data_IF_941049628665
#
_entry.id   IF_941049628665
#
_cell.length_a   1.000
_cell.length_b   1.000
_cell.length_c   1.000
_cell.angle_alpha   90.00
_cell.angle_beta   90.00
_cell.angle_gamma   90.00
#
_symmetry.space_group_name_H-M   'P 1'
#
loop_
_entity.id
_entity.type
_entity.pdbx_description
1 polymer ?
#
# COMPACT_ATOMS: atom_id res chain seq x y z
N UNK A 1 14.96 -36.26 35.75
CA UNK A 1 15.26 -35.82 34.88
C UNK A 1 14.49 -35.15 34.25
N UNK A 2 14.05 -33.75 35.07
CA UNK A 2 13.49 -32.78 34.68
C UNK A 2 13.82 -31.85 33.17
N UNK A 3 13.56 -32.04 32.02
CA UNK A 3 13.03 -31.36 30.81
C UNK A 3 12.55 -30.06 31.11
N UNK A 4 12.98 -28.90 31.52
CA UNK A 4 12.56 -27.74 30.99
C UNK A 4 12.14 -27.33 29.87
N UNK A 5 10.86 -27.00 29.56
CA UNK A 5 10.94 -26.22 28.35
C UNK A 5 10.25 -24.82 28.52
N UNK A 6 11.48 -24.25 27.99
CA UNK A 6 12.07 -23.07 27.73
C UNK A 6 10.62 -22.17 27.10
N UNK A 7 9.76 -22.36 27.98
CA UNK A 7 8.60 -20.93 26.64
C UNK A 7 9.57 -19.61 26.63
N UNK A 8 10.26 -19.18 25.51
CA UNK A 8 10.07 -18.17 25.22
C UNK A 8 9.54 -17.24 24.95
N UNK A 9 9.26 -16.32 25.70
CA UNK A 9 8.39 -15.28 26.45
C UNK A 9 9.41 -13.94 25.13
N UNK A 10 8.15 -13.90 24.33
CA UNK A 10 8.14 -12.80 23.31
C UNK A 10 8.23 -11.79 23.83
N UNK A 11 9.24 -11.30 23.97
CA UNK A 11 9.28 -9.78 24.71
C UNK A 11 8.41 -8.48 23.48
N UNK A 12 6.91 -8.44 23.87
CA UNK A 12 6.88 -7.50 23.20
C UNK A 12 7.23 -6.27 23.46
N UNK A 13 7.89 -5.79 22.13
CA UNK A 13 8.67 -4.85 22.02
C UNK A 13 7.72 -3.41 21.84
N UNK A 14 7.97 -2.84 22.90
CA UNK A 14 7.17 -1.32 22.86
C UNK A 14 7.60 -0.68 21.57
N UNK A 15 6.29 -0.14 21.48
CA UNK A 15 6.10 0.73 19.86
C UNK A 15 6.92 1.72 20.09
N UNK A 16 7.49 2.04 18.79
CA UNK A 16 8.45 3.16 18.21
C UNK A 16 7.49 4.11 18.51
N UNK A 17 7.58 5.48 18.99
CA UNK A 17 6.92 6.49 18.88
C UNK A 17 7.43 7.80 18.54
N UNK A 18 6.61 8.80 17.74
CA UNK A 18 7.50 9.55 16.79
C UNK A 18 6.33 10.83 17.34
N UNK A 19 6.91 12.16 17.28
CA UNK A 19 5.83 13.32 17.32
C UNK A 19 6.01 14.28 16.27
N UNK A 20 5.20 14.72 15.80
CA UNK A 20 4.79 15.38 14.60
C UNK A 20 3.75 16.88 14.67
N UNK A 21 3.88 17.52 14.20
CA UNK A 21 3.03 18.97 14.25
C UNK A 21 2.31 18.71 13.37
N UNK A 22 0.80 19.10 13.81
CA UNK A 22 0.02 19.33 13.56
C UNK A 22 -0.93 20.69 13.04
N UNK A 23 -1.28 21.10 11.64
CA UNK A 23 -1.73 22.11 11.39
C UNK A 23 -3.33 22.08 12.17
N UNK A 24 -3.51 23.67 12.58
CA UNK A 24 -4.56 23.99 13.33
C UNK A 24 -5.25 24.96 12.63
N UNK A 25 -6.27 24.56 11.68
CA UNK A 25 -6.44 25.17 10.35
C UNK A 25 -7.45 26.89 11.37
N UNK A 26 -7.97 26.84 12.63
CA UNK A 26 -8.55 27.90 13.42
C UNK A 26 -7.26 28.82 13.94
N UNK A 27 -6.29 28.32 14.17
CA UNK A 27 -4.92 29.53 14.23
C UNK A 27 -4.07 29.27 12.94
N UNK A 28 -4.50 28.96 12.22
CA UNK A 28 -3.47 29.05 10.72
C UNK A 28 -1.91 29.17 11.12
N UNK A 29 -1.62 28.04 11.78
CA UNK A 29 -0.64 27.64 12.07
C UNK A 29 -0.85 26.37 12.78
N UNK A 30 1.15 25.94 12.72
CA UNK A 30 1.15 24.43 13.22
C UNK A 30 1.53 24.40 14.72
N UNK A 31 1.00 23.20 15.30
CA UNK A 31 1.00 23.30 16.88
C UNK A 31 2.03 21.98 16.89
N UNK A 32 3.04 22.91 17.95
CA UNK A 32 4.53 21.55 17.24
C UNK A 32 4.42 20.51 18.01
N UNK A 33 4.78 18.98 17.58
CA UNK A 33 4.79 17.60 18.26
C UNK A 33 3.52 17.57 18.82
N UNK A 34 2.64 17.98 17.73
CA UNK A 34 1.29 17.61 18.60
C UNK A 34 0.58 16.43 18.53
N UNK A 35 0.44 16.03 17.32
CA UNK A 35 0.16 14.12 17.51
C UNK A 35 1.75 13.28 17.44
N UNK A 36 1.17 12.26 18.37
CA UNK A 36 2.03 11.12 18.72
C UNK A 36 1.42 9.79 17.79
N UNK A 37 2.43 9.45 17.02
CA UNK A 37 2.29 8.19 16.32
C UNK A 37 3.34 7.43 17.17
N UNK A 38 2.61 5.58 17.06
CA UNK A 38 3.04 5.14 17.74
C UNK A 38 3.27 3.94 16.48
N UNK A 39 4.56 3.31 16.35
CA UNK A 39 4.68 2.59 14.74
C UNK A 39 4.42 0.93 15.44
N UNK A 40 3.61 0.21 15.24
CA UNK A 40 3.54 -1.43 15.64
C UNK A 40 3.10 -2.07 14.19
N UNK A 41 3.60 -3.35 14.14
CA UNK A 41 4.08 -4.34 13.02
C UNK A 41 2.66 -5.40 13.31
N UNK A 42 1.94 -5.48 12.52
CA UNK A 42 0.49 -5.99 12.27
C UNK A 42 0.97 -7.61 12.57
N UNK A 43 -0.01 -8.30 13.57
CA UNK A 43 0.25 -9.18 13.59
C UNK A 43 -0.24 -10.71 12.86
N UNK A 44 -0.08 -11.70 12.73
CA UNK A 44 -0.41 -12.95 11.36
C UNK A 44 -1.43 -13.10 11.98
N UNK A 45 -2.31 -13.47 10.83
CA UNK A 45 -3.71 -13.59 10.30
C UNK A 45 -3.35 -15.19 9.68
N UNK A 46 -4.10 -16.02 8.58
CA UNK A 46 -4.63 -16.75 8.28
C UNK A 46 -3.92 -16.26 6.77
N UNK A 47 -3.43 -17.60 6.08
CA UNK A 47 -2.93 -17.55 4.79
C UNK A 47 -4.13 -17.48 3.81
N UNK A 48 -5.18 -18.53 4.00
CA UNK A 48 -6.23 -18.10 3.06
C UNK A 48 -6.59 -17.25 2.29
N UNK A 49 -6.74 -16.19 2.86
CA UNK A 49 -7.07 -14.92 2.72
C UNK A 49 -6.93 -14.21 0.88
N UNK A 50 -5.67 -14.17 1.42
CA UNK A 50 -4.63 -13.97 0.25
C UNK A 50 -4.77 -14.59 -1.60
N UNK A 51 -4.91 -16.05 -1.08
CA UNK A 51 -5.09 -17.11 -1.92
C UNK A 51 -6.43 -16.76 -2.76
N UNK A 52 -7.51 -17.23 -2.12
CA UNK A 52 -9.13 -16.48 -2.20
C UNK A 52 -9.22 -15.47 -2.73
N UNK A 53 -8.34 -14.44 -2.73
CA UNK A 53 -8.53 -13.14 -3.29
C UNK A 53 -7.70 -13.01 -4.90
N UNK A 54 -7.13 -14.00 -4.93
CA UNK A 54 -6.22 -13.83 -6.17
C UNK A 54 -7.20 -14.85 -7.26
N UNK A 55 -7.46 -16.14 -6.39
CA UNK A 55 -8.29 -17.09 -6.99
C UNK A 55 -9.43 -16.31 -7.56
N UNK A 56 -10.63 -15.90 -6.78
CA UNK A 56 -11.73 -14.68 -6.94
C UNK A 56 -11.80 -13.97 -8.35
N UNK A 57 -10.30 -13.11 -8.51
CA UNK A 57 -10.49 -12.02 -9.41
C UNK A 57 -9.22 -12.40 -9.97
N UNK A 58 -8.94 -13.39 -10.33
CA UNK A 58 -8.03 -14.40 -11.44
C UNK A 58 -7.85 -13.40 -13.14
N UNK A 59 -9.21 -13.36 -13.58
CA UNK A 59 -9.46 -12.07 -14.53
C UNK A 59 -9.04 -10.53 -14.77
N UNK A 60 -9.28 -10.21 -13.20
CA UNK A 60 -9.12 -8.31 -13.19
C UNK A 60 -7.75 -8.75 -12.89
N UNK A 61 -6.80 -9.43 -12.42
CA UNK A 61 -5.08 -9.56 -11.41
C UNK A 61 -4.53 -9.87 -13.03
N UNK A 62 -5.17 -10.33 -14.53
CA UNK A 62 -4.16 -10.54 -15.28
C UNK A 62 -4.26 -9.19 -16.10
N UNK A 63 -5.20 -8.65 -15.92
CA UNK A 63 -5.38 -7.20 -16.80
C UNK A 63 -4.81 -6.05 -15.93
N UNK A 64 -4.64 -6.14 -14.81
CA UNK A 64 -3.79 -5.77 -13.95
C UNK A 64 -2.03 -5.73 -13.94
N UNK A 65 -1.93 -6.88 -14.11
CA UNK A 65 -0.31 -7.60 -14.26
C UNK A 65 -0.12 -6.53 -15.88
N UNK A 66 -0.89 -7.04 -17.00
CA UNK A 66 -0.62 -6.38 -18.13
C UNK A 66 -0.59 -4.76 -18.27
N UNK A 67 -1.24 -4.09 -17.53
CA UNK A 67 -1.01 -2.53 -17.39
C UNK A 67 0.37 -2.49 -16.90
N UNK A 68 0.74 -2.73 -16.13
CA UNK A 68 1.88 -2.85 -15.17
C UNK A 68 2.95 -2.29 -16.32
N UNK A 69 2.91 -3.96 -16.76
CA UNK A 69 3.68 -4.44 -18.38
C UNK A 69 4.15 -3.53 -19.08
N UNK A 70 2.77 -2.81 -19.85
CA UNK A 70 2.97 -1.35 -20.37
C UNK A 70 3.43 0.14 -19.76
N UNK A 71 3.30 0.40 -18.54
CA UNK A 71 4.30 0.97 -17.91
C UNK A 71 5.55 0.75 -17.81
N UNK A 72 6.47 -0.39 -17.68
CA UNK A 72 8.06 -0.77 -17.70
C UNK A 72 8.43 0.10 -19.33
N UNK A 73 9.38 1.31 -18.46
CA UNK A 73 10.19 2.18 -19.33
C UNK A 73 11.19 1.17 -20.41
N UNK A 74 10.77 1.06 -21.53
CA UNK A 74 11.91 0.36 -22.93
C UNK A 74 13.65 0.41 -21.67
N UNK A 75 13.69 -0.75 -21.95
CA UNK A 75 14.98 -1.39 -21.42
C UNK A 75 16.46 -0.90 -21.42
N UNK A 76 16.29 0.08 -22.82
CA UNK A 76 17.94 0.81 -23.06
C UNK A 76 17.23 2.41 -23.76
N UNK A 77 18.44 3.05 -22.93
CA UNK A 77 18.66 4.38 -23.15
C UNK A 77 19.62 4.88 -23.94
N UNK A 78 20.01 5.44 -25.39
CA UNK A 78 21.00 5.74 -25.80
C UNK A 78 21.67 7.15 -24.82
N UNK A 79 23.06 6.87 -24.11
CA UNK A 79 23.72 7.89 -23.32
C UNK A 79 24.86 8.23 -24.89
N UNK A 80 24.26 9.80 -24.90
CA UNK A 80 25.83 10.46 -25.72
C UNK A 80 26.92 11.16 -25.04
N UNK A 81 27.78 10.97 -25.79
CA UNK A 81 29.45 12.22 -25.35
C UNK A 81 30.03 11.10 -24.20
N UNK A 82 29.93 10.02 -24.76
CA UNK A 82 31.06 9.03 -23.70
C UNK A 82 32.46 8.64 -24.97
N UNK A 83 34.02 8.33 -23.83
CA UNK A 83 34.81 8.71 -24.47
C UNK A 83 35.01 7.24 -24.94
N UNK A 84 34.39 5.82 -24.66
CA UNK A 84 34.33 4.96 -25.19
C UNK A 84 32.70 3.85 -25.24
N UNK A 85 32.31 3.27 -26.07
CA UNK A 85 31.01 3.41 -26.74
C UNK A 85 30.77 2.40 -27.43
N UNK A 86 29.35 1.85 -27.88
CA UNK A 86 29.20 0.89 -29.36
C UNK A 86 29.37 1.30 -30.24
N UNK A 87 29.00 2.78 -30.44
CA UNK A 87 29.45 3.15 -31.83
C UNK A 87 29.45 4.44 -31.66
N UNK A 88 29.98 5.37 -32.76
CA UNK A 88 29.90 6.63 -32.55
C UNK A 88 29.22 7.78 -33.01
N UNK A 89 29.15 8.97 -32.35
CA UNK A 89 27.76 9.83 -32.44
C UNK A 89 28.77 10.91 -33.42
N UNK A 90 27.73 10.50 -34.84
CA UNK A 90 28.27 11.63 -35.21
C UNK A 90 28.00 12.78 -35.64
N UNK A 91 27.57 13.57 -34.73
CA UNK A 91 27.48 14.63 -34.44
C UNK A 91 28.59 15.08 -33.87
N UNK A 92 28.63 14.20 -32.78
CA UNK A 92 30.27 14.89 -32.00
C UNK A 92 31.90 14.66 -32.75
N UNK A 93 31.38 13.57 -33.45
CA UNK A 93 32.94 13.40 -34.32
C UNK A 93 32.99 14.54 -35.65
N UNK A 94 31.67 15.08 -36.01
CA UNK A 94 31.95 15.96 -36.71
C UNK A 94 32.61 17.64 -36.26
N UNK A 95 32.29 17.50 -35.27
CA UNK A 95 32.38 18.71 -34.01
C UNK A 95 34.07 18.80 -33.78
N UNK A 96 34.59 17.48 -33.65
CA UNK A 96 35.56 16.98 -33.21
C UNK A 96 36.45 17.21 -34.40
N UNK A 97 36.19 17.05 -35.22
CA UNK A 97 37.14 17.37 -36.58
C UNK A 97 36.73 18.86 -37.35
N UNK A 98 36.33 19.39 -36.99
CA UNK A 98 35.92 20.77 -37.29
C UNK A 98 37.00 21.72 -35.63
N UNK A 99 37.15 20.37 -34.72
CA UNK A 99 37.66 21.40 -34.09
C UNK A 99 39.48 21.72 -34.24
N UNK A 100 39.89 19.85 -34.59
CA UNK A 100 41.37 19.72 -35.35
C UNK A 100 41.40 20.66 -36.12
N UNK A 101 40.53 21.03 -37.63
CA UNK A 101 40.70 21.91 -38.53
C UNK A 101 41.02 24.02 -37.68
N UNK A 102 40.48 23.89 -36.83
CA UNK A 102 40.70 25.32 -36.29
C UNK A 102 41.76 25.31 -35.40
N UNK A 103 42.57 23.82 -35.44
CA UNK A 103 43.56 24.06 -34.34
C UNK A 103 43.46 23.93 -33.06
N UNK A 104 42.49 23.61 -32.54
CA UNK A 104 41.47 23.60 -30.77
C UNK A 104 41.33 21.75 -30.96
N UNK A 105 42.14 21.63 -29.51
CA UNK A 105 42.07 20.24 -29.08
C UNK A 105 40.44 19.71 -28.67
N UNK A 106 40.48 18.63 -29.79
CA UNK A 106 38.74 18.07 -30.10
C UNK A 106 38.59 17.10 -28.69
N UNK A 107 37.06 17.33 -28.45
CA UNK A 107 36.48 16.71 -27.28
C UNK A 107 36.85 14.83 -27.81
N UNK A 108 37.19 14.24 -26.65
CA UNK A 108 37.46 12.32 -26.93
C UNK A 108 36.11 12.15 -26.65
N UNK A 109 35.18 12.55 -26.12
CA UNK A 109 33.75 12.40 -26.09
C UNK A 109 32.97 11.78 -27.21
N UNK A 110 33.59 10.81 -28.05
CA UNK A 110 32.35 10.91 -29.83
C UNK A 110 31.62 10.04 -29.88
N UNK A 111 31.59 8.35 -28.90
CA UNK A 111 30.92 7.67 -28.80
C UNK A 111 29.59 7.82 -27.67
N UNK A 112 28.53 6.99 -28.28
CA UNK A 112 27.08 6.65 -27.59
C UNK A 112 27.46 5.01 -27.32
N UNK A 113 26.26 4.87 -26.24
CA UNK A 113 26.43 3.25 -25.78
C UNK A 113 24.73 3.27 -25.30
N UNK A 114 24.39 1.89 -25.51
CA UNK A 114 22.84 1.66 -25.18
C UNK A 114 23.18 1.18 -23.37
N UNK A 115 22.47 1.96 -22.55
CA UNK A 115 22.49 1.50 -21.07
C UNK A 115 21.31 0.69 -20.90
N UNK A 116 21.14 -0.10 -20.38
CA UNK A 116 19.99 -0.63 -19.62
C UNK A 116 19.93 0.61 -18.71
N UNK A 117 18.30 0.79 -18.67
CA UNK A 117 17.78 1.72 -17.76
C UNK A 117 17.20 0.83 -16.56
N UNK A 118 17.93 0.54 -15.30
CA UNK A 118 16.90 0.13 -14.23
C UNK A 118 16.15 1.06 -13.64
N UNK A 119 14.83 0.17 -13.27
CA UNK A 119 13.85 0.79 -12.86
C UNK A 119 14.63 0.96 -11.40
N UNK A 120 13.91 2.53 -10.70
CA UNK A 120 14.22 2.73 -9.51
C UNK A 120 12.81 3.42 -8.96
N UNK A 121 12.06 2.71 -9.04
CA UNK A 121 10.63 2.80 -8.55
C UNK A 121 9.71 2.19 -7.26
N UNK A 122 9.89 2.94 -5.81
CA UNK A 122 9.69 2.72 -4.65
C UNK A 122 7.82 3.09 -4.78
N UNK A 123 7.01 2.21 -4.39
CA UNK A 123 5.69 2.32 -3.96
C UNK A 123 5.05 2.16 -2.84
N UNK A 124 4.52 3.24 -2.06
CA UNK A 124 3.91 3.05 -0.87
C UNK A 124 2.32 3.24 -0.71
N UNK A 125 1.83 1.65 0.17
CA UNK A 125 0.44 1.58 -0.22
C UNK A 125 0.34 2.36 1.25
N UNK A 126 -0.76 3.49 2.09
CA UNK A 126 -0.96 3.83 2.97
C UNK A 126 -2.63 3.54 3.36
N UNK A 127 -3.23 2.49 3.81
CA UNK A 127 -4.52 2.12 3.92
C UNK A 127 -4.96 2.50 5.02
N UNK A 128 -6.46 3.15 4.88
CA UNK A 128 -7.42 3.58 5.93
C UNK A 128 -7.29 2.21 6.67
N UNK A 129 -7.03 2.23 8.05
CA UNK A 129 -7.92 0.72 8.92
C UNK A 129 -8.92 2.08 9.95
N UNK A 130 -9.73 2.82 9.60
CA UNK A 130 -10.50 3.70 10.55
C UNK A 130 -11.54 3.01 10.43
N UNK A 131 -12.33 3.35 11.15
CA UNK A 131 -13.68 2.58 11.70
C UNK A 131 -15.29 2.75 10.54
N UNK A 132 -14.79 3.72 9.96
CA UNK A 132 -15.77 4.02 8.93
C UNK A 132 -15.55 3.13 7.29
N UNK A 133 -14.56 2.42 7.42
CA UNK A 133 -14.29 1.03 6.60
C UNK A 133 -14.65 0.26 6.53
N UNK A 134 -15.51 0.19 8.26
CA UNK A 134 -16.12 -0.98 8.26
C UNK A 134 -17.83 -1.07 8.01
N UNK A 135 -18.39 -0.13 7.13
CA UNK A 135 -19.27 0.52 5.89
C UNK A 135 -19.72 -0.61 4.87
N UNK A 136 -20.93 -1.09 5.27
CA UNK A 136 -21.21 -2.58 4.06
C UNK A 136 -21.05 -1.51 2.48
N UNK A 137 -20.21 -2.07 1.72
CA UNK A 137 -20.61 -1.83 0.31
C UNK A 137 -22.11 -1.62 -0.02
N UNK A 138 -22.75 -0.91 -0.82
CA UNK A 138 -24.21 -0.65 -1.04
C UNK A 138 -24.32 -1.50 -2.54
N UNK A 139 -23.74 -2.13 -3.02
CA UNK A 139 -24.30 -3.17 -4.24
C UNK A 139 -25.17 -3.84 -3.84
N UNK A 140 -26.14 -4.16 -2.38
CA UNK A 140 -27.20 -5.15 -2.12
C UNK A 140 -28.08 -4.26 -1.11
N UNK A 141 -28.33 -3.21 -1.31
CA UNK A 141 -29.36 -2.33 -0.92
C UNK A 141 -30.31 -1.81 -1.81
N UNK A 142 -30.61 -3.03 -2.80
CA UNK A 142 -32.28 -3.15 -3.29
C UNK A 142 -33.15 -3.29 -1.60
N UNK A 143 -33.55 -2.47 -1.71
CA UNK A 143 -35.17 -2.14 -0.95
C UNK A 143 -36.00 -3.15 -0.94
N UNK A 144 -35.89 -4.46 -0.84
CA UNK A 144 -36.44 -5.91 -0.10
C UNK A 144 -37.13 -5.98 1.10
N UNK A 145 -37.43 -5.00 1.76
CA UNK A 145 -37.30 -4.92 3.21
C UNK A 145 -38.19 -3.59 3.34
N UNK A 146 -38.74 -2.55 3.18
CA UNK A 146 -39.58 -1.28 3.40
C UNK A 146 -41.13 -1.95 3.68
N UNK A 147 -41.24 -3.53 4.28
CA UNK A 147 -42.20 -3.52 4.90
C UNK A 147 -42.46 -2.68 6.11
N UNK A 148 -43.47 -1.62 6.28
CA UNK A 148 -43.53 -0.90 7.05
C UNK A 148 -43.43 -1.45 8.83
N UNK A 149 -42.73 -1.12 9.77
CA UNK A 149 -43.15 -1.58 10.96
C UNK A 149 -44.47 -1.51 11.56
N UNK A 150 -44.57 -2.56 12.12
CA UNK A 150 -46.08 -3.36 12.63
C UNK A 150 -45.99 -2.49 13.53
N UNK A 151 -47.56 -1.89 13.57
CA UNK A 151 -47.95 -1.21 14.56
C UNK A 151 -48.20 -2.12 15.99
N UNK A 152 -48.49 -3.45 15.88
CA UNK A 152 -48.73 -3.91 16.98
C UNK A 152 -47.10 -4.12 17.97
N UNK A 153 -47.28 -3.85 18.79
CA UNK A 153 -45.95 -4.12 19.64
C UNK A 153 -45.14 -5.50 19.96
N UNK A 154 -45.87 -6.31 19.64
CA UNK A 154 -45.24 -7.66 19.86
C UNK A 154 -44.96 -8.33 18.49
N UNK A 155 -45.75 -7.75 17.29
CA UNK A 155 -45.13 -8.12 15.63
C UNK A 155 -44.10 -7.13 15.44
N UNK A 156 -44.08 -5.47 16.43
CA UNK A 156 -42.73 -4.78 16.17
C UNK A 156 -41.48 -5.51 16.94
N UNK A 157 -41.66 -6.52 17.95
CA UNK A 157 -40.17 -7.04 18.59
C UNK A 157 -39.68 -8.28 17.77
N UNK A 158 -41.18 -9.02 17.10
CA UNK A 158 -40.11 -10.36 16.00
C UNK A 158 -39.87 -9.40 14.63
N UNK A 159 -40.74 -8.24 14.30
CA UNK A 159 -39.93 -7.94 13.55
C UNK A 159 -38.51 -7.44 13.34
N UNK A 160 -38.10 -6.82 14.59
CA UNK A 160 -36.66 -6.83 14.83
C UNK A 160 -35.80 -7.24 14.95
N UNK A 161 -36.54 -8.26 15.77
CA UNK A 161 -35.79 -9.52 16.22
C UNK A 161 -35.16 -9.96 14.49
N UNK A 162 -36.07 -10.39 13.73
CA UNK A 162 -35.92 -10.78 11.82
C UNK A 162 -35.10 -10.07 11.70
N UNK A 163 -35.02 -8.98 11.65
CA UNK A 163 -34.42 -7.85 11.12
C UNK A 163 -32.58 -7.92 11.71
N UNK A 164 -32.55 -8.05 13.19
CA UNK A 164 -31.50 -8.18 13.65
C UNK A 164 -30.91 -9.47 13.16
N UNK A 165 -31.58 -10.74 13.28
CA UNK A 165 -30.77 -11.78 12.51
C UNK A 165 -30.68 -11.82 11.20
N UNK A 166 -31.11 -11.30 10.38
CA UNK A 166 -31.02 -10.76 8.53
C UNK A 166 -30.31 -10.24 8.75
N UNK A 167 -29.41 -9.37 9.60
CA UNK A 167 -28.29 -8.03 9.40
C UNK A 167 -27.31 -8.97 10.03
N UNK A 168 -26.97 -9.84 11.28
CA UNK A 168 -26.19 -10.92 11.29
C UNK A 168 -25.88 -12.14 10.23
N UNK A 169 -26.73 -12.63 9.56
CA UNK A 169 -26.40 -13.69 8.68
C UNK A 169 -26.33 -13.47 7.12
N UNK A 170 -26.13 -11.79 6.71
CA UNK A 170 -25.88 -11.57 5.67
C UNK A 170 -24.20 -11.10 6.09
N UNK A 171 -23.75 -11.96 5.02
CA UNK A 171 -21.96 -11.79 4.78
C UNK A 171 -21.68 -10.26 4.16
N UNK A 172 -22.17 -8.81 4.35
CA UNK A 172 -21.85 -8.23 3.85
C UNK A 172 -20.48 -7.80 3.08
N UNK A 173 -20.19 -7.63 2.27
CA UNK A 173 -19.20 -6.79 2.19
C UNK A 173 -18.69 -5.37 2.38
N UNK A 174 -17.61 -5.34 3.36
CA UNK A 174 -17.34 -4.04 3.72
C UNK A 174 -16.12 -2.70 2.70
N UNK A 175 -15.87 -2.17 3.11
CA UNK A 175 -15.05 -1.01 2.67
C UNK A 175 -13.48 -1.58 2.57
N UNK A 176 -13.32 -1.96 3.48
CA UNK A 176 -12.05 -2.40 4.63
C UNK A 176 -11.73 -4.07 3.25
N UNK A 177 -12.80 -4.81 3.39
CA UNK A 177 -12.53 -6.33 2.83
C UNK A 177 -12.10 -6.21 1.07
N UNK A 178 -12.77 -5.01 0.61
CA UNK A 178 -12.30 -5.04 -0.71
C UNK A 178 -11.32 -4.21 -0.86
N UNK A 179 -10.84 -2.99 -0.29
CA UNK A 179 -9.48 -2.46 -0.20
C UNK A 179 -8.46 -3.70 0.24
N UNK A 180 -8.72 -4.86 1.19
CA UNK A 180 -7.63 -5.74 1.15
C UNK A 180 -7.48 -6.88 0.15
N UNK A 181 -8.47 -6.89 -0.73
CA UNK A 181 -8.59 -7.73 -1.81
C UNK A 181 -7.54 -6.73 -3.02
N UNK A 182 -8.04 -5.67 -3.24
CA UNK A 182 -7.62 -4.72 -4.03
C UNK A 182 -5.69 -4.49 -3.61
N UNK A 183 -5.28 -4.34 -2.45
CA UNK A 183 -3.76 -4.00 -2.50
C UNK A 183 -3.37 -5.50 -2.80
N UNK A 184 -4.30 -7.01 -2.40
CA UNK A 184 -3.70 -8.39 -2.81
C UNK A 184 -2.97 -8.37 -4.33
N UNK A 185 -4.20 -7.34 -5.37
CA UNK A 185 -4.20 -8.01 -6.25
C UNK A 185 -3.01 -6.91 -7.07
N UNK A 186 -2.72 -5.27 -6.47
CA UNK A 186 -1.91 -4.91 -6.81
C UNK A 186 -0.44 -5.30 -6.68
N UNK A 187 -0.31 -5.84 -5.08
CA UNK A 187 1.07 -6.28 -4.55
C UNK A 187 1.49 -7.91 -5.87
N UNK A 188 0.71 -8.66 -6.17
CA UNK A 188 0.82 -9.65 -7.31
C UNK A 188 0.92 -8.81 -8.68
N UNK A 189 0.56 -7.46 -8.73
CA UNK A 189 0.93 -7.22 -10.17
C UNK A 189 2.69 -6.40 -9.84
N UNK A 190 2.79 -5.70 -8.66
CA UNK A 190 4.06 -4.97 -8.47
C UNK A 190 5.30 -6.21 -8.29
N UNK A 191 4.98 -7.31 -7.57
CA UNK A 191 5.97 -8.49 -7.51
C UNK A 191 6.30 -8.75 -9.09
N UNK A 192 5.37 -8.76 -9.82
CA UNK A 192 5.74 -9.81 -11.26
C UNK A 192 6.63 -8.19 -12.26
N UNK A 193 6.70 -7.16 -11.77
CA UNK A 193 7.68 -6.51 -12.51
C UNK A 193 8.69 -5.83 -11.44
N UNK A 194 9.42 -6.27 -10.44
CA UNK A 194 10.05 -6.50 -9.40
C UNK A 194 10.62 -4.80 -9.11
N UNK A 195 9.51 -4.00 -8.65
CA UNK A 195 9.22 -2.65 -8.10
C UNK A 195 9.85 -3.04 -6.26
N UNK A 196 9.90 -2.01 -5.91
CA UNK A 196 10.02 -1.88 -4.48
C UNK A 196 8.45 -1.41 -4.14
N UNK A 197 8.19 -1.78 -2.91
CA UNK A 197 7.03 -0.99 -2.56
C UNK A 197 6.83 -1.63 -0.64
N UNK A 198 6.04 -0.78 -0.11
CA UNK A 198 5.50 -1.00 1.48
C UNK A 198 4.45 -1.18 1.73
N UNK A 199 3.82 -1.71 2.75
CA UNK A 199 2.46 -1.53 2.95
C UNK A 199 2.15 -1.03 4.15
N UNK A 200 1.03 0.01 4.80
CA UNK A 200 1.30 0.55 5.85
C UNK A 200 -0.11 0.90 6.03
N UNK A 201 -0.90 0.51 7.34
CA UNK A 201 -2.09 1.07 7.77
C UNK A 201 -2.20 2.11 8.89
N UNK A 202 -2.92 2.75 8.99
CA UNK A 202 -3.47 4.17 9.76
C UNK A 202 -4.52 3.77 10.27
N UNK A 203 -4.59 4.02 11.41
CA UNK A 203 -5.67 4.61 12.45
C UNK A 203 -5.46 5.39 13.87
N UNK A 204 -6.64 5.61 14.63
CA UNK A 204 -6.41 6.63 15.68
C UNK A 204 -7.57 7.19 16.84
N UNK A 205 -7.36 7.34 17.98
CA UNK A 205 -7.83 7.85 18.33
C UNK A 205 -7.45 9.12 19.33
N UNK A 206 -7.95 10.69 18.88
CA UNK A 206 -7.38 11.62 19.33
C UNK A 206 -5.98 11.88 18.90
N UNK A 207 -5.17 12.95 19.78
CA UNK A 207 -3.76 13.16 18.93
C UNK A 207 -2.89 12.53 19.96
N UNK A 208 -2.87 11.72 20.74
CA UNK A 208 -1.46 10.63 21.54
C UNK A 208 -1.57 9.40 21.22
N UNK A 209 -2.77 9.03 20.41
CA UNK A 209 -2.68 7.45 19.94
C UNK A 209 -3.19 7.63 18.24
N UNK A 210 -2.36 7.84 17.45
CA UNK A 210 -2.23 7.27 16.21
C UNK A 210 -1.35 6.65 16.02
N UNK A 211 -2.12 5.44 15.24
CA UNK A 211 -1.58 4.05 15.15
C UNK A 211 -1.06 4.01 13.82
N UNK A 212 0.24 3.59 13.97
CA UNK A 212 0.97 3.30 12.45
C UNK A 212 1.46 1.93 12.39
N UNK A 213 0.47 0.81 11.43
CA UNK A 213 1.38 -0.32 11.24
C UNK A 213 1.75 -1.04 10.35
N UNK A 214 2.65 -1.42 10.84
CA UNK A 214 3.72 -1.96 9.45
C UNK A 214 3.44 -3.43 9.04
N UNK A 215 2.70 -3.35 7.79
CA UNK A 215 1.91 -4.66 7.61
C UNK A 215 3.68 -5.66 5.96
N UNK A 216 3.87 -4.25 5.76
CA UNK A 216 5.33 -4.90 4.69
C UNK A 216 6.46 -3.39 5.09
N UNK A 217 7.55 -3.71 5.18
CA UNK A 217 8.51 -2.37 5.27
C UNK A 217 9.29 -2.53 3.73
N UNK A 218 9.02 -1.59 2.86
CA UNK A 218 10.12 -1.53 1.90
C UNK A 218 11.09 -2.11 0.89
N UNK A 219 11.87 -2.34 1.97
CA UNK A 219 13.49 -3.63 2.55
C UNK A 219 12.99 -4.88 2.78
N UNK A 220 11.56 -4.98 3.39
CA UNK A 220 11.14 -6.26 3.52
C UNK A 220 10.79 -7.35 2.46
N UNK A 221 11.58 -8.41 2.14
CA UNK A 221 10.96 -9.33 1.00
C UNK A 221 9.80 -9.80 0.95
N UNK A 222 8.76 -10.02 -0.09
CA UNK A 222 7.45 -10.48 0.15
C UNK A 222 7.46 -12.09 0.58
N UNK A 223 6.66 -12.56 1.60
CA UNK A 223 6.63 -13.61 2.06
C UNK A 223 5.42 -14.29 2.32
N UNK A 224 5.22 -15.02 2.67
CA UNK A 224 3.95 -15.82 3.43
C UNK A 224 3.52 -15.37 4.79
N UNK A 225 4.47 -14.85 5.71
CA UNK A 225 3.89 -13.69 6.62
C UNK A 225 3.43 -12.56 6.63
N UNK A 226 3.90 -11.88 5.32
CA UNK A 226 2.81 -10.60 4.80
C UNK A 226 1.53 -10.99 4.43
N UNK A 227 1.09 -11.99 3.70
CA UNK A 227 0.04 -12.39 3.26
C UNK A 227 -0.79 -13.01 4.66
N UNK A 228 -0.43 -13.49 5.82
CA UNK A 228 -0.94 -13.17 6.92
C UNK A 228 -1.26 -12.20 7.46
N UNK A 229 -0.33 -11.22 7.45
CA UNK A 229 -0.66 -10.08 8.36
C UNK A 229 -1.98 -9.25 7.06
N UNK A 230 -1.83 -9.29 5.70
CA UNK A 230 -2.81 -8.61 5.15
C UNK A 230 -4.48 -9.30 5.84
N UNK A 231 -4.28 -10.56 5.80
CA UNK A 231 -5.57 -11.10 6.72
C UNK A 231 -5.92 -10.02 7.98
N UNK A 232 -4.95 -9.63 8.70
CA UNK A 232 -5.37 -8.93 10.27
C UNK A 232 -5.98 -7.55 9.64
N UNK A 233 -5.62 -7.14 8.74
CA UNK A 233 -6.30 -5.71 8.25
C UNK A 233 -7.73 -5.67 8.61
N UNK A 234 -8.08 -4.62 9.86
CA UNK A 234 -9.08 -4.73 10.39
C UNK A 234 -9.21 -2.93 10.44
N UNK A 235 -10.83 -2.93 10.43
CA UNK A 235 -11.55 -1.48 10.85
C UNK A 235 -10.71 -1.44 12.19
N UNK A 236 -10.14 0.26 12.84
CA UNK A 236 -10.29 0.01 14.14
C UNK A 236 -10.97 1.44 14.38
N UNK A 237 -10.11 2.60 14.72
CA UNK A 237 -10.39 3.78 16.08
C UNK A 237 -11.11 4.37 14.49
N UNK A 238 -10.43 6.11 14.72
CA UNK A 238 -10.80 7.28 14.06
C UNK A 238 -9.70 7.71 13.45
N UNK A 239 -9.95 8.61 11.88
CA UNK A 239 -8.78 8.68 11.08
C UNK A 239 -7.89 9.91 10.82
N UNK A 240 -6.74 9.66 11.14
CA UNK A 240 -5.72 10.67 11.86
C UNK A 240 -5.04 10.54 10.59
N UNK A 241 -5.34 11.18 9.34
CA UNK A 241 -4.25 10.86 7.83
C UNK A 241 -3.15 11.94 8.22
N UNK A 242 -3.24 13.32 8.45
CA UNK A 242 -1.93 14.05 8.15
C UNK A 242 -0.89 14.06 8.98
N UNK A 243 -0.53 13.42 10.29
CA UNK A 243 0.47 12.44 11.00
C UNK A 243 0.83 11.40 10.43
N UNK A 244 -0.08 10.99 9.50
CA UNK A 244 0.42 9.43 9.07
C UNK A 244 0.86 8.88 7.75
N UNK A 245 0.57 10.50 7.40
CA UNK A 245 1.44 10.76 6.04
C UNK A 245 2.86 10.99 6.03
N UNK A 246 2.88 11.79 7.49
CA UNK A 246 4.50 12.72 7.54
C UNK A 246 5.29 11.61 8.31
N UNK A 247 4.82 10.63 8.84
CA UNK A 247 5.66 9.06 9.55
C UNK A 247 5.89 8.95 8.46
#
# INVERSE_FOLDING_TARGET
>A
MSGGEEEGELEAQEPKTYAYDEWDFRADDYKPRWCIVKEKTLEEGEQSFYTEALNNYSGLLAHIKRQFELIMPETWRKTYRLVDGEDIDLNAALEAISDLRMGVPPDDKIYWRRNKVERDVAAVFLLDMSASTAEAIDEGRQNSDDTDAPDDPVEYMVWLRRRREGLTRRNYKRIIDLEKESTALIIQAIESIGDQYGIYGFSGYGRENVEFYVIKDIDEPFNDKIKRRIDKITPLHATRMGASIRH
#
